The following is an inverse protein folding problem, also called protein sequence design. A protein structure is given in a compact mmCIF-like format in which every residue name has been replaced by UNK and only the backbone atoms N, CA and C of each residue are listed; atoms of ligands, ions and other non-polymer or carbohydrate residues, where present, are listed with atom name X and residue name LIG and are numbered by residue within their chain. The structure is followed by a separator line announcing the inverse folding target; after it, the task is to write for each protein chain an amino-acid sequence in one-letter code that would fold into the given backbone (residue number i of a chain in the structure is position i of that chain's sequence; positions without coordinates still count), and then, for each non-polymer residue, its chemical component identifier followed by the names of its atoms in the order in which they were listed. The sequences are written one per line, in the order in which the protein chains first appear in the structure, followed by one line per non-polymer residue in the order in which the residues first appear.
data_IF_823664036130
#
_entry.id   IF_823664036130
#
_cell.length_a   1.000
_cell.length_b   1.000
_cell.length_c   1.000
_cell.angle_alpha   90.00
_cell.angle_beta   90.00
_cell.angle_gamma   90.00
#
_symmetry.space_group_name_H-M   'P 1'
#
loop_
_entity.id
_entity.type
_entity.pdbx_description
1 polymer ?
#
# COMPACT_ATOMS: atom_id res chain seq x y z
N UNK A 1 -4.95 -8.35 54.51
CA UNK A 1 -4.42 -6.83 54.65
C UNK A 1 -2.93 -6.66 53.66
N UNK A 2 -3.33 -5.87 52.63
CA UNK A 2 -2.69 -4.72 51.95
C UNK A 2 -1.51 -5.71 50.95
N UNK A 3 -1.62 -5.10 49.80
CA UNK A 3 -1.47 -4.29 48.46
C UNK A 3 0.39 -4.32 48.48
N UNK A 4 1.10 -4.13 47.26
CA UNK A 4 2.46 -3.98 46.86
C UNK A 4 2.56 -4.12 45.28
N UNK A 5 2.07 -3.24 44.16
CA UNK A 5 2.69 -2.14 44.09
C UNK A 5 3.16 -2.39 42.64
N UNK A 6 2.97 -2.35 41.53
CA UNK A 6 3.30 -2.06 40.81
C UNK A 6 4.24 -0.48 39.84
N UNK A 7 5.24 -0.59 39.67
CA UNK A 7 5.98 0.41 38.99
C UNK A 7 7.46 -0.02 38.42
N UNK A 8 7.04 -0.16 36.99
CA UNK A 8 8.14 -0.27 36.35
C UNK A 8 7.96 0.11 34.79
N UNK A 9 6.96 1.39 34.14
CA UNK A 9 6.68 1.49 33.53
C UNK A 9 7.13 3.39 32.52
N UNK A 10 7.24 3.92 33.82
CA UNK A 10 7.37 5.59 33.77
C UNK A 10 9.11 5.99 33.30
N UNK A 11 10.35 4.77 33.24
CA UNK A 11 11.15 5.40 32.83
C UNK A 11 11.67 5.95 31.12
N UNK A 12 10.41 5.00 30.13
CA UNK A 12 10.98 5.08 29.23
C UNK A 12 10.27 6.40 28.37
N UNK A 13 9.43 7.42 28.57
CA UNK A 13 9.11 8.50 28.18
C UNK A 13 9.81 9.72 28.65
N UNK A 14 10.71 10.07 29.19
CA UNK A 14 11.43 10.94 29.33
C UNK A 14 13.21 11.18 28.66
N UNK A 15 13.14 10.02 27.77
CA UNK A 15 14.49 10.03 26.86
C UNK A 15 13.89 10.46 25.05
N UNK A 16 12.98 10.03 25.04
CA UNK A 16 12.56 10.68 23.65
C UNK A 16 12.55 12.48 22.99
N UNK A 17 12.25 12.86 24.29
CA UNK A 17 11.69 14.50 24.57
C UNK A 17 13.08 15.26 24.34
N UNK A 18 14.08 14.80 24.61
CA UNK A 18 15.53 15.32 24.88
C UNK A 18 16.45 15.35 23.19
N UNK A 19 15.61 14.80 22.38
CA UNK A 19 16.25 14.87 20.82
C UNK A 19 15.92 15.87 20.39
N UNK A 20 14.71 16.76 20.12
CA UNK A 20 13.87 17.67 19.56
C UNK A 20 14.57 19.13 19.91
N UNK A 21 15.68 18.93 20.69
CA UNK A 21 15.97 20.59 21.20
C UNK A 21 17.89 20.73 20.17
N UNK A 22 18.15 20.44 19.49
CA UNK A 22 19.16 20.60 19.03
C UNK A 22 19.78 20.68 17.33
N UNK A 23 18.30 21.34 16.94
CA UNK A 23 18.66 22.40 15.57
C UNK A 23 18.26 23.85 15.98
N UNK A 24 19.37 24.31 16.42
CA UNK A 24 19.32 25.61 15.80
C UNK A 24 20.17 26.54 14.99
N UNK A 25 19.66 27.47 14.23
CA UNK A 25 20.36 28.84 13.47
C UNK A 25 21.40 27.94 12.58
N UNK A 26 21.55 28.34 11.52
CA UNK A 26 22.09 29.20 10.32
C UNK A 26 21.55 30.26 9.33
N UNK A 27 21.56 31.33 9.84
CA UNK A 27 21.53 32.25 9.11
C UNK A 27 22.32 32.32 7.99
N UNK A 28 22.60 32.61 6.73
CA UNK A 28 22.52 33.51 5.76
C UNK A 28 22.19 33.77 4.84
N UNK A 29 21.66 35.40 5.15
CA UNK A 29 21.21 36.19 3.75
C UNK A 29 21.29 36.13 2.65
N UNK A 30 20.61 35.54 1.72
CA UNK A 30 20.61 35.46 0.11
C UNK A 30 19.38 36.44 -0.49
N UNK A 31 19.09 37.65 -0.71
CA UNK A 31 17.72 37.57 -1.39
C UNK A 31 17.44 36.94 -2.82
N UNK A 32 16.28 36.27 -3.40
CA UNK A 32 15.86 35.73 -4.00
C UNK A 32 14.43 36.17 -3.81
N UNK A 33 13.55 36.92 -5.23
CA UNK A 33 12.58 37.24 -5.27
C UNK A 33 11.80 35.48 -5.79
N UNK A 34 11.59 35.05 -4.43
CA UNK A 34 10.46 34.09 -4.54
C UNK A 34 9.10 34.46 -4.59
N UNK A 35 8.42 33.95 -5.89
CA UNK A 35 7.09 34.34 -6.17
C UNK A 35 6.53 33.00 -5.34
N UNK A 36 5.60 33.56 -3.74
CA UNK A 36 5.29 32.97 -3.01
C UNK A 36 4.19 32.01 -3.51
N UNK A 37 4.29 31.11 -3.79
CA UNK A 37 2.82 29.46 -3.99
C UNK A 37 2.09 30.36 -2.57
N UNK A 38 0.73 30.46 -3.02
CA UNK A 38 -0.42 30.60 -2.33
C UNK A 38 -0.66 29.28 -1.62
N UNK A 39 0.04 28.67 -0.25
CA UNK A 39 -0.32 27.61 0.26
C UNK A 39 -1.78 27.60 0.77
N UNK A 40 -2.53 28.43 1.27
CA UNK A 40 -3.55 28.20 1.08
C UNK A 40 -5.20 28.45 0.74
N UNK A 41 -4.98 27.55 -0.32
CA UNK A 41 -6.40 26.74 -0.94
C UNK A 41 -6.30 25.34 -0.65
N UNK A 42 -6.17 25.02 0.76
CA UNK A 42 -6.49 23.60 0.85
C UNK A 42 -8.33 23.77 0.63
N UNK A 43 -8.24 23.66 -0.30
CA UNK A 43 -10.40 23.29 -0.56
C UNK A 43 -10.45 22.44 0.16
N UNK A 44 -11.37 22.96 1.11
CA UNK A 44 -12.19 22.79 2.19
C UNK A 44 -13.08 22.17 1.29
N UNK A 45 -12.90 20.19 0.80
CA UNK A 45 -14.20 19.61 0.26
C UNK A 45 -15.01 19.27 1.75
N UNK A 46 -16.25 19.39 1.94
CA UNK A 46 -16.89 18.77 2.65
C UNK A 46 -16.68 17.77 2.57
N UNK A 47 -16.48 17.26 3.68
CA UNK A 47 -16.64 15.79 4.02
C UNK A 47 -18.37 15.64 3.81
N UNK A 48 -18.74 14.88 3.01
CA UNK A 48 -19.85 13.97 2.44
C UNK A 48 -20.08 13.40 3.85
N UNK A 49 -20.98 13.48 4.94
CA UNK A 49 -20.79 12.62 5.81
C UNK A 49 -21.72 11.57 6.02
N UNK A 50 -22.05 10.95 4.31
CA UNK A 50 -23.44 10.19 3.96
C UNK A 50 -22.60 9.01 3.58
N UNK A 51 -21.60 8.95 2.97
CA UNK A 51 -20.82 7.47 2.80
C UNK A 51 -21.34 6.17 3.99
N UNK A 52 -21.97 5.82 4.23
CA UNK A 52 -22.01 5.13 4.90
C UNK A 52 -21.65 4.02 4.88
N UNK A 53 -20.50 3.10 5.24
CA UNK A 53 -19.73 1.99 4.86
C UNK A 53 -20.64 1.01 4.40
N UNK A 54 -20.34 0.32 3.59
CA UNK A 54 -20.95 -0.93 3.29
C UNK A 54 -21.29 -1.83 4.58
N UNK A 55 -22.48 -2.25 4.97
CA UNK A 55 -22.76 -3.19 5.95
C UNK A 55 -22.65 -4.33 5.35
N UNK A 56 -21.61 -4.70 6.14
CA UNK A 56 -20.73 -6.20 6.02
C UNK A 56 -21.63 -7.25 6.04
N UNK A 57 -21.58 -8.32 5.26
CA UNK A 57 -22.35 -9.07 5.20
C UNK A 57 -21.42 -10.67 5.34
N UNK A 58 -22.11 -11.61 5.85
CA UNK A 58 -21.88 -12.97 6.12
C UNK A 58 -21.57 -13.58 4.81
N UNK A 59 -21.85 -13.26 3.60
CA UNK A 59 -21.08 -13.44 2.33
C UNK A 59 -19.67 -12.94 2.42
N UNK A 60 -19.76 -11.56 2.52
CA UNK A 60 -18.07 -11.04 2.35
C UNK A 60 -17.27 -11.43 3.31
N UNK A 61 -17.71 -11.86 4.45
CA UNK A 61 -16.34 -12.65 5.72
C UNK A 61 -16.08 -13.69 5.01
N UNK A 62 -17.02 -14.64 4.53
CA UNK A 62 -16.99 -15.57 4.18
C UNK A 62 -15.72 -16.07 2.41
N UNK A 63 -16.46 -15.51 1.59
CA UNK A 63 -15.36 -15.14 0.60
C UNK A 63 -14.14 -13.90 1.03
N UNK A 64 -14.16 -13.63 2.23
CA UNK A 64 -12.44 -13.01 2.96
C UNK A 64 -11.89 -14.49 3.41
N UNK A 65 -12.46 -14.92 4.02
CA UNK A 65 -11.68 -16.37 4.78
C UNK A 65 -11.28 -17.45 3.90
N UNK A 66 -11.68 -17.52 2.29
CA UNK A 66 -11.40 -18.25 1.31
C UNK A 66 -10.21 -17.98 1.50
N UNK A 67 -9.55 -16.44 0.72
CA UNK A 67 -8.22 -15.75 0.56
C UNK A 67 -7.45 -15.89 1.65
N UNK A 68 -7.40 -15.97 3.10
CA UNK A 68 -6.56 -16.23 4.17
C UNK A 68 -6.28 -17.62 4.10
N UNK A 69 -7.24 -19.17 4.13
CA UNK A 69 -6.66 -19.93 3.65
C UNK A 69 -5.56 -20.37 2.52
N UNK A 70 -5.29 -19.63 1.05
CA UNK A 70 -4.62 -19.87 0.70
C UNK A 70 -3.13 -20.03 1.02
N UNK A 71 -2.33 -20.87 0.99
CA UNK A 71 -1.04 -20.93 0.91
C UNK A 71 -0.09 -19.84 -0.19
N UNK A 72 0.93 -19.49 -0.01
CA UNK A 72 1.87 -18.76 -1.05
C UNK A 72 2.48 -19.72 -2.38
N UNK A 73 1.96 -20.71 -2.16
CA UNK A 73 2.12 -21.68 -3.68
C UNK A 73 0.68 -21.52 -4.34
N UNK A 74 -0.48 -21.69 -3.40
CA UNK A 74 -1.72 -21.38 -4.06
C UNK A 74 -1.69 -20.03 -4.52
N UNK A 75 -1.36 -19.16 -4.14
CA UNK A 75 -1.22 -17.49 -4.64
C UNK A 75 -0.84 -17.70 -5.87
N UNK A 76 0.44 -18.28 -6.08
CA UNK A 76 1.07 -18.42 -7.50
C UNK A 76 0.44 -19.23 -8.23
N UNK A 77 -0.84 -20.20 -8.05
CA UNK A 77 -1.50 -20.89 -8.92
C UNK A 77 -2.78 -20.43 -9.36
N UNK A 78 -2.97 -19.33 -8.80
CA UNK A 78 -4.62 -18.54 -9.35
C UNK A 78 -4.58 -17.76 -10.67
N UNK A 79 -5.80 -18.39 -11.34
CA UNK A 79 -6.05 -17.63 -12.62
C UNK A 79 -6.35 -15.74 -12.76
N UNK A 80 -5.41 -15.71 -14.10
CA UNK A 80 -6.28 -14.24 -14.23
C UNK A 80 -7.72 -13.97 -13.68
N UNK A 81 -8.72 -15.07 -13.70
CA UNK A 81 -10.05 -14.29 -13.17
C UNK A 81 -10.05 -14.16 -11.44
N UNK A 82 -9.16 -15.10 -10.84
CA UNK A 82 -9.14 -14.82 -9.45
C UNK A 82 -8.43 -13.69 -8.97
N UNK A 83 -7.42 -13.29 -9.98
CA UNK A 83 -7.07 -11.85 -9.84
C UNK A 83 -7.34 -10.36 -9.43
N UNK A 84 -8.53 -10.77 -11.01
CA UNK A 84 -9.61 -10.12 -11.11
C UNK A 84 -10.67 -9.55 -10.00
N UNK A 85 -10.90 -10.98 -9.39
CA UNK A 85 -11.56 -10.86 -8.73
C UNK A 85 -11.24 -9.86 -7.27
N UNK A 86 -10.57 -9.57 -7.20
CA UNK A 86 -9.80 -8.81 -6.07
C UNK A 86 -9.91 -7.41 -6.06
N UNK A 87 -10.51 -7.25 -7.06
CA UNK A 87 -9.75 -5.43 -7.94
C UNK A 87 -11.17 -5.27 -7.72
N UNK A 88 -11.40 -3.76 -7.30
CA UNK A 88 -12.61 -2.84 -6.86
C UNK A 88 -12.87 -2.35 -8.18
N UNK A 89 -14.09 -1.39 -7.87
CA UNK A 89 -14.35 -0.77 -8.96
C UNK A 89 -13.18 0.57 -9.18
N UNK A 90 -12.30 0.87 -8.60
CA UNK A 90 -11.51 2.22 -8.72
C UNK A 90 -10.35 1.72 -8.94
N UNK A 91 -10.05 0.77 -9.32
CA UNK A 91 -8.90 0.20 -9.95
C UNK A 91 -8.69 0.72 -11.07
N UNK A 92 -7.62 1.36 -11.91
CA UNK A 92 -7.30 1.94 -12.90
C UNK A 92 -6.54 0.82 -13.91
N UNK A 93 -6.86 -0.03 -14.60
CA UNK A 93 -6.76 -1.13 -15.58
C UNK A 93 -5.38 -0.56 -16.27
N UNK A 94 -4.89 -1.46 -16.55
CA UNK A 94 -3.69 -1.48 -17.62
C UNK A 94 -4.09 -2.56 -18.49
N UNK A 95 -4.18 -1.64 -20.11
CA UNK A 95 -4.76 -2.34 -21.19
C UNK A 95 -3.28 -3.27 -21.48
N UNK A 96 -4.11 -4.38 -22.82
CA UNK A 96 -3.02 -5.20 -23.17
C UNK A 96 -2.11 -4.07 -24.67
N UNK A 97 -2.89 -3.16 -24.71
CA UNK A 97 -2.14 -1.85 -25.62
C UNK A 97 -1.14 -1.60 -25.09
N UNK A 98 -1.44 -1.18 -23.89
CA UNK A 98 -0.41 -0.24 -22.91
C UNK A 98 0.77 -1.28 -22.40
N UNK A 99 0.51 -2.45 -22.25
CA UNK A 99 1.23 -3.61 -21.86
C UNK A 99 2.41 -3.66 -22.77
N UNK A 100 1.91 -3.95 -24.10
CA UNK A 100 2.58 -3.88 -25.08
C UNK A 100 3.64 -2.38 -25.15
N UNK A 101 3.00 -1.39 -25.11
CA UNK A 101 3.97 -0.08 -25.17
C UNK A 101 5.08 -0.13 -23.99
N UNK A 102 4.74 -0.79 -22.75
CA UNK A 102 5.56 -0.19 -21.42
C UNK A 102 6.86 -1.72 -21.67
N UNK A 103 6.29 -3.12 -22.51
CA UNK A 103 7.06 -3.87 -22.76
C UNK A 103 8.44 -3.46 -23.90
N UNK A 104 7.96 -2.66 -24.00
CA UNK A 104 8.87 -2.00 -25.79
C UNK A 104 9.56 -0.59 -25.20
N UNK A 105 9.45 -0.29 -24.24
CA UNK A 105 9.88 0.99 -23.46
C UNK A 105 11.10 0.90 -23.05
N UNK A 106 12.02 2.06 -24.00
CA UNK A 106 13.70 1.81 -23.78
C UNK A 106 13.75 2.34 -21.55
N UNK A 107 14.17 2.04 -20.70
CA UNK A 107 14.12 2.55 -19.80
C UNK A 107 15.40 2.57 -19.27
N UNK A 108 16.62 3.74 -19.28
CA UNK A 108 17.68 4.20 -19.40
C UNK A 108 18.32 3.48 -17.90
N UNK A 109 19.72 3.23 -17.93
CA UNK A 109 20.21 2.95 -16.25
C UNK A 109 20.36 3.90 -15.76
N UNK A 110 19.87 3.92 -14.41
CA UNK A 110 20.00 4.84 -13.46
C UNK A 110 18.83 5.91 -13.02
N UNK A 111 17.61 5.69 -14.41
CA UNK A 111 16.11 6.14 -14.27
C UNK A 111 15.99 6.51 -12.92
N UNK A 112 15.96 6.02 -12.11
CA UNK A 112 15.43 5.84 -10.66
C UNK A 112 15.73 7.24 -10.17
N UNK A 113 17.15 7.70 -9.92
CA UNK A 113 17.96 9.03 -9.69
C UNK A 113 18.16 9.80 -10.53
N UNK A 114 17.63 9.85 -12.24
CA UNK A 114 17.75 11.07 -12.63
C UNK A 114 16.50 11.66 -12.34
N UNK A 115 17.08 13.19 -12.01
CA UNK A 115 15.62 14.02 -11.32
C UNK A 115 14.29 14.14 -12.07
N UNK A 116 14.00 12.64 -13.13
CA UNK A 116 12.84 12.95 -13.86
C UNK A 116 11.41 13.23 -13.05
N UNK A 117 10.82 13.84 -14.17
CA UNK A 117 9.30 13.65 -13.84
C UNK A 117 8.56 12.78 -13.38
N UNK A 118 7.93 12.78 -12.26
CA UNK A 118 7.21 11.65 -11.48
C UNK A 118 6.52 10.76 -12.03
N UNK A 119 5.87 11.03 -13.26
CA UNK A 119 5.39 10.41 -14.43
C UNK A 119 5.80 10.21 -15.05
N UNK A 120 6.85 10.25 -15.62
CA UNK A 120 7.88 9.22 -16.40
C UNK A 120 8.30 8.51 -15.33
N UNK A 121 9.04 8.87 -14.67
CA UNK A 121 9.75 7.69 -13.20
C UNK A 121 8.40 6.97 -13.02
N UNK A 122 7.67 6.53 -12.48
CA UNK A 122 6.30 5.95 -12.41
C UNK A 122 6.48 5.18 -13.94
N UNK A 123 6.14 5.75 -14.98
CA UNK A 123 6.12 4.71 -16.07
C UNK A 123 7.12 3.82 -16.40
N UNK A 124 8.59 4.17 -15.88
CA UNK A 124 9.64 3.32 -16.01
C UNK A 124 9.68 1.87 -15.04
N UNK A 125 8.87 2.69 -13.64
CA UNK A 125 9.04 1.33 -12.90
C UNK A 125 7.58 0.37 -13.31
N UNK A 126 6.76 0.59 -13.86
CA UNK A 126 5.67 -0.21 -14.52
C UNK A 126 6.28 -0.99 -15.13
N UNK A 127 7.14 0.14 -16.31
CA UNK A 127 7.69 -1.04 -17.47
C UNK A 127 8.96 -1.97 -16.95
N UNK A 128 9.57 -1.69 -16.06
CA UNK A 128 10.33 -2.56 -15.28
C UNK A 128 10.29 -3.76 -15.10
N UNK A 129 8.51 -4.03 -14.88
CA UNK A 129 8.20 -5.33 -13.95
C UNK A 129 7.81 -6.08 -15.19
N UNK A 130 6.89 -5.56 -16.13
CA UNK A 130 6.61 -6.12 -17.33
C UNK A 130 7.97 -6.93 -18.35
N UNK A 131 9.14 -5.71 -18.27
CA UNK A 131 10.53 -6.37 -19.35
C UNK A 131 10.77 -7.26 -18.29
N UNK A 132 10.83 -6.91 -16.53
CA UNK A 132 11.72 -8.06 -16.62
C UNK A 132 10.71 -9.64 -15.90
N UNK A 133 9.55 -9.31 -15.88
CA UNK A 133 8.84 -10.58 -15.56
C UNK A 133 7.75 -11.39 -16.73
N UNK A 134 7.43 -10.26 -17.52
CA UNK A 134 6.52 -10.43 -18.67
C UNK A 134 5.21 -10.37 -18.54
N UNK A 135 4.30 -10.34 -19.01
CA UNK A 135 2.68 -10.29 -18.67
C UNK A 135 2.35 -11.24 -18.19
N UNK A 136 1.85 -11.50 -16.78
CA UNK A 136 1.24 -12.41 -16.08
C UNK A 136 0.55 -11.54 -14.95
N UNK A 137 -0.36 -12.04 -14.31
CA UNK A 137 -1.63 -11.62 -13.61
C UNK A 137 -1.08 -10.97 -12.19
N UNK A 138 0.06 -11.49 -11.42
CA UNK A 138 0.76 -10.63 -9.92
C UNK A 138 1.48 -9.42 -11.00
N UNK A 139 1.54 -9.50 -12.02
CA UNK A 139 2.26 -8.06 -12.56
C UNK A 139 1.28 -7.15 -12.97
N UNK A 140 0.74 -7.38 -13.14
CA UNK A 140 -0.68 -6.11 -13.89
C UNK A 140 -0.92 -6.16 -12.29
N UNK A 141 -1.34 -6.85 -11.58
CA UNK A 141 -2.57 -6.72 -10.07
C UNK A 141 -1.31 -5.63 -9.72
N UNK A 142 0.02 -5.81 -9.71
CA UNK A 142 0.53 -4.71 -8.48
C UNK A 142 1.01 -3.28 -8.89
N UNK A 143 0.56 -3.20 -10.66
CA UNK A 143 0.92 -2.41 -11.39
C UNK A 143 -0.58 -1.23 -11.27
N UNK A 144 -1.28 -2.19 -11.65
CA UNK A 144 -2.92 -1.34 -11.06
C UNK A 144 -2.82 -0.93 -9.70
N UNK A 145 -2.62 -1.80 -8.67
CA UNK A 145 -2.28 -1.46 -7.26
C UNK A 145 -1.90 -0.23 -7.07
N UNK A 146 -0.80 0.02 -8.04
CA UNK A 146 0.16 1.40 -7.52
C UNK A 146 -0.72 2.74 -8.29
N UNK A 147 -1.65 2.40 -8.97
CA UNK A 147 -2.16 3.10 -9.94
C UNK A 147 -3.50 3.65 -8.71
N UNK A 148 -3.85 3.18 -8.08
CA UNK A 148 -5.09 3.55 -7.08
C UNK A 148 -4.15 4.73 -6.42
N UNK A 149 -5.51 5.50 -5.98
CA UNK A 149 -5.42 6.32 -4.79
C UNK A 149 -5.33 5.82 -3.27
N UNK A 150 -4.22 5.51 -2.38
CA UNK A 150 -4.17 5.39 -1.41
C UNK A 150 -4.80 5.95 0.23
N UNK A 151 -6.18 6.37 0.53
CA UNK A 151 -6.39 6.85 1.40
C UNK A 151 -8.13 5.99 2.04
N UNK A 152 -7.87 6.44 3.52
CA UNK A 152 -9.20 5.89 3.95
C UNK A 152 -9.21 5.18 5.04
N UNK A 153 -10.34 4.50 5.45
CA UNK A 153 -10.31 3.62 6.79
C UNK A 153 -10.09 2.17 6.07
N UNK A 154 -9.29 1.57 6.86
CA UNK A 154 -8.63 -0.13 6.29
C UNK A 154 -9.83 -0.99 6.46
N UNK A 155 -10.81 -1.36 5.10
CA UNK A 155 -11.99 -1.92 5.05
C UNK A 155 -11.50 -3.55 4.73
N UNK A 156 -12.41 -4.68 5.04
CA UNK A 156 -12.05 -5.84 4.49
C UNK A 156 -11.75 -6.24 3.63
N UNK A 157 -12.35 -5.45 2.39
CA UNK A 157 -11.36 -5.21 0.98
C UNK A 157 -10.13 -5.15 0.96
N UNK A 158 -9.90 -4.01 1.12
CA UNK A 158 -9.03 -3.23 1.66
C UNK A 158 -7.26 -3.85 1.98
N UNK A 159 -7.61 -4.74 3.07
CA UNK A 159 -7.22 -6.01 3.73
C UNK A 159 -7.00 -7.49 2.95
N UNK A 160 -7.95 -7.82 2.23
CA UNK A 160 -7.67 -8.44 1.46
C UNK A 160 -6.62 -8.10 0.09
N UNK A 161 -6.81 -7.21 -0.57
CA UNK A 161 -5.91 -6.27 -1.93
C UNK A 161 -4.65 -6.17 -0.99
N UNK A 162 -4.47 -6.21 -0.01
CA UNK A 162 -3.12 -5.79 0.67
C UNK A 162 -2.30 -7.21 0.93
N UNK A 163 -2.96 -8.33 1.06
CA UNK A 163 -2.58 -9.56 1.33
C UNK A 163 -2.39 -10.14 -0.16
N UNK A 164 -2.95 -10.27 -1.19
CA UNK A 164 -2.75 -10.27 -3.06
C UNK A 164 -1.70 -9.52 -2.95
N UNK A 165 -1.44 -8.16 -3.00
CA UNK A 165 -0.44 -7.55 -3.28
C UNK A 165 1.33 -7.94 -2.69
N UNK A 166 1.23 -8.54 -1.50
CA UNK A 166 2.28 -8.99 -0.88
C UNK A 166 2.53 -10.69 -1.78
N UNK A 167 1.59 -10.94 -1.60
CA UNK A 167 1.88 -12.35 -2.13
C UNK A 167 2.21 -12.66 -4.04
N UNK A 168 1.66 -11.35 -4.43
CA UNK A 168 2.26 -11.58 -5.82
C UNK A 168 3.83 -10.64 -5.65
N UNK A 169 3.62 -9.90 -4.86
CA UNK A 169 5.41 -9.30 -5.00
C UNK A 169 6.53 -10.69 -4.15
N UNK A 170 5.87 -11.23 -3.16
CA UNK A 170 6.89 -12.37 -3.08
C UNK A 170 7.27 -13.42 -4.12
N UNK A 171 6.03 -13.79 -4.79
CA UNK A 171 5.99 -14.58 -6.21
C UNK A 171 7.18 -13.85 -7.12
N UNK A 172 7.42 -12.51 -7.84
CA UNK A 172 7.99 -11.60 -8.51
C UNK A 172 9.62 -11.74 -7.77
N UNK A 173 9.39 -11.27 -6.43
CA UNK A 173 10.94 -11.51 -5.89
C UNK A 173 11.04 -12.18 -4.82
N UNK A 174 11.07 -13.33 -4.62
CA UNK A 174 11.10 -14.61 -3.65
C UNK A 174 12.34 -13.65 -2.31
N UNK A 175 12.17 -13.60 -1.26
CA UNK A 175 13.17 -13.36 -0.29
C UNK A 175 12.47 -13.10 1.06
N UNK A 176 13.40 -13.21 2.18
CA UNK A 176 12.55 -13.22 3.35
C UNK A 176 11.98 -12.07 3.70
N UNK A 177 12.34 -11.01 3.27
CA UNK A 177 11.75 -9.34 3.60
C UNK A 177 10.14 -9.70 3.10
N UNK A 178 9.85 -10.39 1.78
CA UNK A 178 8.58 -10.11 1.07
C UNK A 178 7.78 -11.26 1.39
N UNK A 179 8.66 -12.47 2.25
CA UNK A 179 7.70 -13.22 2.78
C UNK A 179 6.94 -12.56 4.38
N UNK A 180 7.95 -12.13 4.95
CA UNK A 180 7.35 -11.98 5.98
C UNK A 180 6.67 -10.94 6.20
N UNK A 181 6.29 -9.88 4.93
CA UNK A 181 5.58 -8.75 4.61
C UNK A 181 3.98 -9.77 4.14
N UNK A 182 3.95 -10.87 3.44
CA UNK A 182 2.79 -11.43 2.93
C UNK A 182 2.30 -11.84 4.42
N UNK A 183 2.83 -12.52 5.22
CA UNK A 183 2.52 -13.44 6.56
C UNK A 183 1.99 -12.02 7.65
N UNK A 184 2.37 -10.83 7.69
CA UNK A 184 2.02 -9.85 7.92
C UNK A 184 0.98 -9.16 7.79
N UNK A 185 0.81 -9.27 6.74
CA UNK A 185 -0.36 -8.64 5.88
C UNK A 185 -1.82 -10.13 5.82
N UNK A 186 -1.45 -11.74 5.98
CA UNK A 186 -2.19 -12.48 6.25
C UNK A 186 -2.48 -12.47 7.62
N UNK A 187 -2.13 -12.01 8.79
CA UNK A 187 -2.50 -11.96 10.00
C UNK A 187 -3.34 -10.78 10.67
N UNK A 188 -2.64 -9.83 9.43
CA UNK A 188 -3.68 -8.80 9.85
C UNK A 188 -4.92 -8.72 9.24
N UNK A 189 -5.23 -9.62 8.00
CA UNK A 189 -6.51 -9.93 7.22
C UNK A 189 -7.34 -10.85 8.41
N UNK A 190 -6.44 -11.54 8.73
CA UNK A 190 -7.22 -12.11 9.90
C UNK A 190 -7.82 -11.95 11.14
N UNK A 191 -7.35 -10.60 11.60
CA UNK A 191 -7.59 -9.74 12.82
C UNK A 191 -8.67 -9.27 12.32
N UNK A 192 -8.78 -8.97 11.12
CA UNK A 192 -10.11 -7.74 10.80
C UNK A 192 -10.87 -8.42 10.41
N UNK A 193 -10.95 -10.27 9.73
CA UNK A 193 -12.17 -10.92 9.83
C UNK A 193 -12.62 -10.98 10.95
N UNK A 194 -11.87 -11.43 12.25
CA UNK A 194 -11.95 -11.86 13.73
C UNK A 194 -13.12 -10.06 14.32
N UNK A 195 -12.59 -9.42 14.23
CA UNK A 195 -13.01 -8.24 14.29
C UNK A 195 -14.60 -7.93 13.86
N UNK A 196 -14.90 -8.05 12.37
CA UNK A 196 -15.96 -7.66 11.68
C UNK A 196 -16.90 -9.07 12.08
N UNK A 197 -16.12 -10.12 12.76
CA UNK A 197 -17.33 -10.97 12.80
C UNK A 197 -17.91 -11.24 14.27
N UNK A 198 -17.03 -10.13 15.22
CA UNK A 198 -17.67 -9.63 16.33
C UNK A 198 -18.94 -8.64 16.37
N UNK A 199 -19.10 -8.01 15.38
CA UNK A 199 -20.20 -6.90 15.00
C UNK A 199 -21.39 -7.50 14.33
N UNK A 200 -20.93 -9.13 13.90
CA UNK A 200 -22.12 -9.43 13.40
C UNK A 200 -23.38 -9.81 14.42
#
# INVERSE_FOLDING_TARGET
MKNGFILSNFFYLTAILSLLLCFGCGDTEDEQEVIKPNYNTFDEYPLQSDDQLPQLTDIDLKDAEQWLHLTLKDWGNLKDEDWEKLKDKDWIRVTDAEVKELMNLNVPPGWAFDGADEALRKKHREAKFFQQFGDIPQVRYIVESNRMRRGGIVTLERAIQVVAKSAAMYFLFPGPGNQQAFETTRNLLQATIEQEERWL
#
